data_IF_164113386627
#
_entry.id   IF_164113386627
#
_cell.length_a   1.000
_cell.length_b   1.000
_cell.length_c   1.000
_cell.angle_alpha   90.00
_cell.angle_beta   90.00
_cell.angle_gamma   90.00
#
_symmetry.space_group_name_H-M   'P 1'
#
loop_
_entity.id
_entity.type
_entity.pdbx_description
1 polymer ?
#
# COMPACT_ATOMS: atom_id res chain seq x y z
N UNK A 1 -2.17 -38.57 3.34
CA UNK A 1 -2.35 -37.84 2.66
C UNK A 1 -3.89 -37.00 2.83
N UNK A 2 -2.90 -35.55 3.33
CA UNK A 2 -4.15 -34.80 3.48
C UNK A 2 -4.25 -33.54 2.26
N UNK A 3 -5.32 -34.03 1.81
CA UNK A 3 -5.82 -33.02 0.45
C UNK A 3 -6.83 -31.80 1.02
N UNK A 4 -6.42 -30.64 0.19
CA UNK A 4 -7.29 -30.00 0.29
C UNK A 4 -8.75 -30.04 -0.01
N UNK A 5 -9.59 -29.67 -0.01
CA UNK A 5 -11.09 -29.90 -0.78
C UNK A 5 -11.98 -29.01 -0.91
N UNK A 6 -11.20 -27.52 -0.18
CA UNK A 6 -12.20 -25.89 -0.79
C UNK A 6 -11.46 -25.02 -0.23
N UNK A 7 -11.12 -23.89 -0.68
CA UNK A 7 -10.72 -22.80 0.18
C UNK A 7 -11.59 -21.36 -0.14
N UNK A 8 -11.66 -21.30 1.06
CA UNK A 8 -12.35 -19.81 1.76
C UNK A 8 -11.45 -18.70 1.99
N UNK A 9 -11.20 -18.02 0.95
CA UNK A 9 -10.43 -16.67 1.41
C UNK A 9 -11.18 -15.77 2.05
N UNK A 10 -10.87 -15.10 3.16
CA UNK A 10 -11.25 -13.83 4.21
C UNK A 10 -10.05 -13.10 4.08
N UNK A 11 -9.93 -11.49 2.54
CA UNK A 11 -9.14 -10.45 3.04
C UNK A 11 -9.21 -9.48 3.65
N UNK A 12 -10.65 -9.43 5.10
CA UNK A 12 -10.47 -8.66 5.78
C UNK A 12 -12.32 -8.55 5.86
N UNK A 13 -12.39 -7.23 6.30
CA UNK A 13 -14.31 -7.07 6.63
C UNK A 13 -14.94 -7.00 5.17
N UNK A 14 -15.62 -7.72 5.00
CA UNK A 14 -16.84 -8.07 3.39
C UNK A 14 -16.10 -8.49 2.20
N UNK A 15 -14.40 -8.38 2.48
CA UNK A 15 -13.75 -9.46 1.35
C UNK A 15 -13.45 -10.92 1.33
N UNK A 16 -14.76 -11.66 0.76
CA UNK A 16 -14.71 -12.97 0.92
C UNK A 16 -14.55 -13.61 -0.53
N UNK A 17 -14.09 -14.72 -0.98
CA UNK A 17 -13.97 -15.65 -1.97
C UNK A 17 -13.84 -16.99 -2.07
N UNK A 18 -14.50 -18.07 -2.33
CA UNK A 18 -14.15 -19.03 -3.29
C UNK A 18 -12.66 -19.37 -3.58
N UNK A 19 -12.07 -20.17 -3.63
CA UNK A 19 -10.92 -19.97 -4.58
C UNK A 19 -10.45 -21.37 -4.87
N UNK A 20 -10.20 -22.03 -6.07
CA UNK A 20 -10.07 -23.05 -6.62
C UNK A 20 -8.88 -23.66 -6.07
N UNK A 21 -9.28 -25.17 -6.12
CA UNK A 21 -7.71 -25.89 -4.81
C UNK A 21 -6.81 -25.37 -6.36
N UNK A 22 -6.55 -25.93 -7.36
CA UNK A 22 -5.57 -26.14 -8.44
C UNK A 22 -4.99 -24.90 -8.68
N UNK A 23 -5.95 -23.97 -8.73
CA UNK A 23 -5.26 -22.54 -8.72
C UNK A 23 -4.32 -21.71 -7.75
N UNK A 24 -4.99 -22.21 -6.21
CA UNK A 24 -4.14 -22.06 -5.18
C UNK A 24 -2.96 -22.64 -5.17
N UNK A 25 -3.12 -23.92 -5.19
CA UNK A 25 -1.80 -25.11 -5.46
C UNK A 25 -0.30 -24.45 -6.50
N UNK A 26 -1.04 -24.18 -7.20
CA UNK A 26 0.04 -23.45 -8.76
C UNK A 26 0.63 -21.85 -8.31
N UNK A 27 -0.02 -21.30 -7.01
CA UNK A 27 0.21 -20.00 -7.00
C UNK A 27 1.43 -19.84 -5.91
N UNK A 28 2.10 -18.90 -5.81
CA UNK A 28 3.44 -18.68 -4.97
C UNK A 28 3.08 -17.43 -4.24
N UNK A 29 3.52 -17.45 -2.73
CA UNK A 29 2.89 -16.04 -2.03
C UNK A 29 3.78 -15.36 -2.33
N UNK A 30 3.22 -13.89 -2.56
CA UNK A 30 3.96 -13.20 -2.80
C UNK A 30 5.24 -12.21 -1.63
N UNK A 31 6.18 -12.49 -2.18
CA UNK A 31 7.85 -12.40 -1.65
C UNK A 31 8.04 -11.76 -0.95
N UNK A 32 7.39 -10.14 -0.96
CA UNK A 32 7.64 -8.74 0.00
C UNK A 32 6.76 -9.04 1.24
N UNK A 33 5.68 -9.80 1.01
CA UNK A 33 4.57 -9.83 1.67
C UNK A 33 5.33 -11.19 2.65
N UNK A 34 6.37 -12.03 2.07
CA UNK A 34 6.48 -13.00 3.11
C UNK A 34 7.85 -12.43 3.98
N UNK A 35 8.80 -11.77 3.15
CA UNK A 35 9.68 -11.27 3.44
C UNK A 35 10.12 -10.17 4.28
N UNK A 36 10.32 -10.76 5.70
CA UNK A 36 10.68 -9.30 6.84
C UNK A 36 9.56 -8.39 7.22
N UNK A 37 8.10 -9.03 6.57
CA UNK A 37 6.48 -8.73 7.09
C UNK A 37 6.68 -7.01 7.77
N UNK A 38 6.28 -7.26 9.21
CA UNK A 38 6.00 -6.23 9.85
C UNK A 38 7.16 -5.34 10.41
N UNK A 39 8.85 -6.16 10.24
CA UNK A 39 9.66 -5.28 10.43
C UNK A 39 10.13 -3.98 9.33
N UNK A 40 9.70 -4.78 7.65
CA UNK A 40 9.57 -3.51 6.85
C UNK A 40 8.54 -2.38 6.61
N UNK A 41 7.19 -3.22 7.46
CA UNK A 41 6.52 -2.26 7.14
C UNK A 41 6.91 -1.06 8.21
N UNK A 42 7.21 -1.64 9.59
CA UNK A 42 7.93 -0.66 10.44
C UNK A 42 8.77 0.47 10.21
N UNK A 43 9.66 -0.16 9.24
CA UNK A 43 10.82 0.87 8.72
C UNK A 43 10.17 1.58 7.47
N UNK A 44 9.28 1.50 6.68
CA UNK A 44 8.75 2.01 5.84
C UNK A 44 7.92 2.94 6.42
N UNK A 45 7.26 2.55 7.35
CA UNK A 45 6.52 3.78 8.34
C UNK A 45 7.21 4.65 8.67
N UNK A 46 8.01 4.42 9.48
CA UNK A 46 9.34 5.14 10.07
C UNK A 46 9.84 6.13 9.22
N UNK A 47 10.44 5.62 7.74
CA UNK A 47 10.66 6.93 6.70
C UNK A 47 9.27 7.49 6.21
N UNK A 48 7.94 6.89 5.69
CA UNK A 48 7.12 7.62 4.63
C UNK A 48 5.84 8.31 5.50
N UNK A 49 5.20 7.37 6.92
CA UNK A 49 4.68 8.62 7.38
C UNK A 49 4.16 9.66 7.35
N UNK A 50 5.46 10.20 8.07
CA UNK A 50 5.52 11.69 7.50
C UNK A 50 4.92 12.49 6.33
N UNK A 51 6.41 12.14 5.14
CA UNK A 51 5.71 12.50 3.75
C UNK A 51 4.35 12.26 3.65
N UNK A 52 3.82 10.97 3.39
CA UNK A 52 2.51 10.64 3.49
C UNK A 52 1.72 11.16 3.82
N UNK A 53 1.45 11.85 5.11
CA UNK A 53 0.84 12.74 5.63
C UNK A 53 0.88 13.87 5.18
N UNK A 54 1.82 14.35 4.76
CA UNK A 54 1.71 15.93 4.25
C UNK A 54 1.76 16.00 2.86
N UNK A 55 1.57 14.78 2.26
CA UNK A 55 1.21 14.69 0.90
C UNK A 55 0.03 14.53 0.45
N UNK A 56 -1.34 14.03 1.65
CA UNK A 56 -2.63 13.77 1.84
C UNK A 56 -3.26 15.04 2.21
N UNK A 57 -2.67 15.75 3.44
CA UNK A 57 -2.80 17.17 3.99
C UNK A 57 -3.34 18.12 2.78
N UNK A 58 -4.29 18.13 2.23
CA UNK A 58 -4.70 19.29 1.26
C UNK A 58 -5.09 20.38 1.88
N UNK A 59 -5.19 21.62 1.02
CA UNK A 59 -6.20 22.80 1.31
C UNK A 59 -7.64 23.02 2.04
N UNK A 60 -8.32 21.59 1.33
CA UNK A 60 -9.60 21.57 1.90
C UNK A 60 -9.48 20.81 3.16
N UNK A 61 -8.59 19.97 4.08
CA UNK A 61 -8.25 19.40 5.10
C UNK A 61 -7.05 18.80 5.36
N UNK A 62 -6.50 18.71 6.67
CA UNK A 62 -5.36 18.23 7.58
C UNK A 62 -5.49 16.65 7.76
N UNK A 63 -4.76 16.06 7.27
CA UNK A 63 -4.84 14.61 7.66
C UNK A 63 -3.98 14.68 9.00
N UNK A 64 -4.36 14.26 10.07
CA UNK A 64 -3.80 14.02 11.38
C UNK A 64 -2.47 12.52 11.37
N UNK A 65 -2.79 11.89 10.86
CA UNK A 65 -2.30 10.75 11.27
C UNK A 65 -2.02 9.73 9.41
N UNK A 66 -0.99 9.21 9.35
CA UNK A 66 -0.90 8.41 7.90
C UNK A 66 -0.34 6.93 8.43
N UNK A 67 -0.78 5.48 8.38
CA UNK A 67 0.25 4.67 8.60
C UNK A 67 0.13 3.22 7.66
N UNK A 68 1.23 2.77 6.76
CA UNK A 68 1.14 1.68 6.18
C UNK A 68 1.15 0.51 6.97
N UNK A 69 -0.17 -0.16 6.56
CA UNK A 69 -0.67 -1.39 7.16
C UNK A 69 -0.66 -2.48 6.70
N UNK A 70 -0.17 -2.47 5.33
CA UNK A 70 0.04 -3.65 4.12
C UNK A 70 0.68 -3.15 3.15
N UNK A 71 1.72 -4.25 2.39
CA UNK A 71 2.73 -4.11 1.35
C UNK A 71 2.63 -5.63 0.94
N UNK A 72 2.33 -5.58 -0.60
CA UNK A 72 2.22 -6.60 -1.61
C UNK A 72 3.63 -6.41 -2.80
N UNK A 73 3.61 -7.16 -3.41
CA UNK A 73 4.52 -6.51 -5.04
C UNK A 73 4.36 -5.44 -5.47
N UNK A 74 2.63 -5.34 -6.14
CA UNK A 74 2.10 -4.42 -6.85
C UNK A 74 1.45 -3.40 -6.02
N UNK A 75 1.85 -2.35 -4.27
CA UNK A 75 1.29 -1.61 -3.57
C UNK A 75 1.40 -1.94 -2.41
N UNK A 76 1.45 -0.46 -1.73
CA UNK A 76 1.26 -0.66 -0.05
C UNK A 76 -0.53 0.00 0.41
N UNK A 77 -1.08 -0.38 1.35
CA UNK A 77 -2.29 -0.14 2.25
C UNK A 77 -1.77 0.75 3.52
N UNK A 78 -2.53 2.05 3.02
CA UNK A 78 -2.56 2.75 4.23
C UNK A 78 -3.75 2.98 4.99
N UNK A 79 -3.42 3.13 5.83
CA UNK A 79 -4.62 3.97 6.65
C UNK A 79 -4.26 5.33 7.47
N UNK A 80 -5.58 6.32 6.85
CA UNK A 80 -5.53 7.76 6.85
C UNK A 80 -6.89 8.02 7.93
N UNK A 81 -6.21 8.92 9.05
CA UNK A 81 -6.91 9.41 10.29
C UNK A 81 -6.77 10.69 9.89
N UNK A 82 -8.48 11.19 10.18
CA UNK A 82 -8.99 12.46 9.98
C UNK A 82 -10.02 12.68 11.09
N UNK A 83 -9.38 13.65 12.41
CA UNK A 83 -10.41 13.23 13.41
C UNK A 83 -10.52 12.15 13.93
N UNK A 84 -11.86 12.19 13.97
CA UNK A 84 -12.78 10.70 13.96
C UNK A 84 -12.98 9.38 13.10
N UNK A 85 -12.49 9.95 11.58
CA UNK A 85 -12.86 9.07 10.59
C UNK A 85 -11.50 8.42 10.39
N UNK A 86 -11.60 6.72 9.94
CA UNK A 86 -10.54 6.02 9.47
C UNK A 86 -10.55 6.08 7.78
N UNK A 87 -10.20 5.98 7.00
CA UNK A 87 -10.28 5.39 5.32
C UNK A 87 -8.82 4.66 4.92
N UNK A 88 -9.07 3.23 4.32
CA UNK A 88 -7.75 2.74 4.28
C UNK A 88 -8.11 2.64 2.69
N UNK A 89 -7.07 3.03 2.09
CA UNK A 89 -6.39 3.71 0.74
C UNK A 89 -5.25 2.60 0.35
N UNK A 90 -5.70 2.07 -0.94
CA UNK A 90 -4.73 1.20 -1.71
C UNK A 90 -3.85 2.40 -2.48
N UNK A 91 -2.75 2.31 -2.74
CA UNK A 91 -1.53 2.74 -3.69
C UNK A 91 -0.81 2.04 -4.12
N UNK A 92 -1.03 2.11 -5.57
CA UNK A 92 -0.55 0.81 -6.20
C UNK A 92 1.43 1.67 -6.81
N UNK A 93 1.88 0.75 -6.70
CA UNK A 93 3.41 1.11 -7.15
C UNK A 93 3.76 1.40 -8.42
N UNK A 94 3.94 2.40 -9.09
CA UNK A 94 4.33 3.08 -10.16
C UNK A 94 5.19 2.42 -11.13
N UNK A 95 5.46 1.10 -10.92
CA UNK A 95 6.57 0.28 -11.67
C UNK A 95 6.05 -0.92 -12.59
N UNK A 96 6.93 -1.23 -13.70
CA UNK A 96 6.33 -2.10 -14.80
C UNK A 96 6.80 -3.76 -14.04
N UNK A 97 7.11 -3.68 -13.28
CA UNK A 97 7.85 -5.51 -12.64
C UNK A 97 7.15 -5.42 -11.80
N UNK A 98 7.24 -6.56 -10.40
CA UNK A 98 7.20 -6.89 -8.77
C UNK A 98 7.97 -6.69 -8.07
N UNK A 99 7.60 -5.74 -7.51
CA UNK A 99 8.35 -5.58 -6.49
C UNK A 99 8.76 -6.42 -4.90
N UNK A 100 9.85 -6.74 -4.94
CA UNK A 100 10.58 -7.81 -4.06
C UNK A 100 11.28 -7.53 -2.84
N UNK A 101 11.53 -6.55 -2.72
CA UNK A 101 12.70 -6.01 -1.61
C UNK A 101 11.95 -4.84 -1.03
N UNK A 102 12.47 -4.79 0.30
CA UNK A 102 12.34 -3.58 1.34
C UNK A 102 13.02 -2.35 0.22
N UNK A 103 14.14 -2.13 -0.33
CA UNK A 103 14.89 -1.22 -0.86
C UNK A 103 14.09 -0.57 -2.37
N UNK A 104 13.43 -2.42 -3.13
CA UNK A 104 12.70 -1.55 -4.01
C UNK A 104 11.64 -1.01 -4.06
N UNK A 105 10.86 -1.41 -2.87
CA UNK A 105 9.72 -0.59 -2.09
C UNK A 105 10.14 0.41 -1.42
N UNK A 106 11.11 1.07 -1.38
CA UNK A 106 11.30 2.40 -0.77
C UNK A 106 11.79 2.93 -1.77
N UNK A 107 12.28 2.79 -3.12
CA UNK A 107 12.48 3.52 -4.29
C UNK A 107 11.21 3.76 -4.70
N UNK A 108 9.94 2.83 -4.86
CA UNK A 108 8.50 2.91 -4.93
C UNK A 108 8.27 4.05 -4.72
N UNK A 109 8.08 4.03 -3.37
CA UNK A 109 7.59 5.10 -2.46
C UNK A 109 7.97 6.40 -2.96
N UNK A 110 9.82 6.39 -3.06
CA UNK A 110 9.97 7.91 -2.88
C UNK A 110 9.21 8.39 -4.29
N UNK A 111 9.21 7.50 -5.50
CA UNK A 111 8.90 8.06 -6.67
C UNK A 111 7.09 8.61 -6.21
N UNK A 112 6.59 8.16 -5.67
CA UNK A 112 5.28 8.36 -5.92
C UNK A 112 5.25 9.52 -4.83
N UNK A 113 5.85 9.65 -3.49
CA UNK A 113 5.95 10.88 -3.07
C UNK A 113 6.82 12.59 -3.88
N UNK A 114 7.79 12.02 -4.66
CA UNK A 114 8.33 12.71 -5.57
C UNK A 114 7.41 13.28 -6.31
N UNK A 115 6.79 12.68 -7.78
CA UNK A 115 6.21 12.84 -8.21
C UNK A 115 4.92 13.86 -7.90
N UNK A 116 3.78 13.70 -6.87
CA UNK A 116 3.11 14.01 -6.28
C UNK A 116 3.13 15.58 -6.25
N UNK A 117 4.25 16.15 -5.36
CA UNK A 117 4.71 17.14 -5.02
C UNK A 117 5.23 18.24 -6.50
N UNK A 118 5.43 17.22 -7.16
CA UNK A 118 5.00 18.49 -8.77
C UNK A 118 3.77 18.59 -9.07
N UNK A 119 2.63 17.63 -9.12
CA UNK A 119 1.69 18.03 -9.56
C UNK A 119 0.95 19.47 -8.37
N UNK A 120 1.31 19.46 -7.12
CA UNK A 120 0.70 20.62 -6.39
C UNK A 120 1.64 21.93 -6.78
N UNK A 121 2.79 21.60 -7.00
CA UNK A 121 3.42 22.99 -7.59
C UNK A 121 2.89 23.65 -9.22
N UNK A 122 2.34 22.32 -9.81
CA UNK A 122 2.14 23.18 -11.15
C UNK A 122 0.65 23.50 -11.26
N UNK A 123 -0.26 23.28 -10.13
CA UNK A 123 -1.61 23.67 -10.17
C UNK A 123 -1.35 25.32 -8.98
N UNK A 124 -0.10 25.75 -9.00
CA UNK A 124 0.05 27.01 -8.12
C UNK A 124 0.33 28.31 -9.69
N UNK A 125 0.38 27.47 -10.55
CA UNK A 125 0.95 28.36 -11.96
C UNK A 125 -0.15 28.24 -13.51
N UNK A 126 -1.13 28.74 -13.09
CA UNK A 126 -2.16 28.88 -14.59
C UNK A 126 -3.36 28.27 -14.37
N UNK A 127 -4.43 29.09 -13.66
CA UNK A 127 -5.42 28.51 -14.35
C UNK A 127 -5.63 30.30 -14.82
N UNK A 128 -6.67 30.91 -16.20
CA UNK A 128 -6.48 31.88 -16.21
C UNK A 128 -8.40 32.94 -14.87
#
# INVERSE_FOLDING_TARGET
MHTISDIYFIGGFGTVAWVDVNEYEALQPDKIAMDGGEQNLKELNAMFSKPLKELLSTDEGEVDDVALISMDSKGIDIRVRQGAQFNIQRVPFEVDHSVETLDEATEALRRIISKSRWHTKSSVIGRP
#
